data_IF_300364523346
#
_entry.id   IF_300364523346
#
_cell.length_a   1.000
_cell.length_b   1.000
_cell.length_c   1.000
_cell.angle_alpha   90.00
_cell.angle_beta   90.00
_cell.angle_gamma   90.00
#
_symmetry.space_group_name_H-M   'P 1'
#
loop_
_entity.id
_entity.type
_entity.pdbx_description
1 polymer ?
#
# COMPACT_ATOMS: atom_id res chain seq x y z
N UNK A 1 -1.72 16.89 -7.51
CA UNK A 1 -2.64 16.81 -6.64
C UNK A 1 -2.35 15.67 -6.05
N UNK A 2 -2.48 15.44 -4.42
CA UNK A 2 -2.20 14.69 -3.39
C UNK A 2 -2.76 12.81 -4.26
N UNK A 3 -3.91 12.95 -4.58
CA UNK A 3 -4.22 11.69 -5.14
C UNK A 3 -3.78 11.10 -6.52
N UNK A 4 -3.23 12.26 -7.49
CA UNK A 4 -2.32 11.44 -8.56
C UNK A 4 -1.09 11.05 -7.70
N UNK A 5 -0.22 11.65 -7.16
CA UNK A 5 0.72 11.42 -6.38
C UNK A 5 0.52 9.97 -5.71
N UNK A 6 -0.09 9.87 -5.23
CA UNK A 6 -0.98 8.56 -4.71
C UNK A 6 -0.86 6.93 -5.41
N UNK A 7 -1.44 7.76 -6.72
CA UNK A 7 -1.93 6.73 -7.53
C UNK A 7 -0.66 6.40 -8.86
N UNK A 8 0.12 7.54 -8.53
CA UNK A 8 1.57 7.14 -9.75
C UNK A 8 2.33 6.45 -8.92
N UNK A 9 2.22 6.67 -7.30
CA UNK A 9 3.36 5.60 -6.52
C UNK A 9 2.54 4.32 -6.43
N UNK A 10 1.40 4.26 -6.27
CA UNK A 10 0.71 2.35 -5.97
C UNK A 10 1.26 1.79 -8.01
N UNK A 11 0.55 2.61 -8.97
CA UNK A 11 0.71 2.10 -10.04
C UNK A 11 2.33 1.83 -10.51
N UNK A 12 3.24 2.49 -10.05
CA UNK A 12 4.59 1.89 -10.45
C UNK A 12 4.80 0.96 -9.58
N UNK A 13 4.46 1.16 -8.15
CA UNK A 13 4.71 -0.25 -7.06
C UNK A 13 3.95 -1.50 -7.77
N UNK A 14 2.72 -1.49 -8.80
CA UNK A 14 2.07 -2.67 -9.72
C UNK A 14 2.54 -3.68 -9.61
N UNK A 15 3.62 -2.81 -11.22
CA UNK A 15 4.28 -3.83 -12.18
C UNK A 15 5.52 -4.22 -11.56
N UNK A 16 6.50 -3.54 -10.46
CA UNK A 16 7.59 -3.85 -9.63
C UNK A 16 6.94 -4.87 -8.50
N UNK A 17 6.20 -5.02 -8.38
CA UNK A 17 6.02 -6.38 -7.53
C UNK A 17 5.65 -7.64 -8.65
N UNK A 18 4.91 -7.47 -9.33
CA UNK A 18 5.13 -8.68 -10.63
C UNK A 18 6.61 -8.80 -11.13
N UNK A 19 7.08 -7.75 -11.54
CA UNK A 19 8.20 -8.00 -11.87
C UNK A 19 9.30 -8.73 -10.62
N UNK A 20 9.11 -8.78 -9.30
CA UNK A 20 10.08 -9.60 -8.42
C UNK A 20 9.54 -11.23 -8.30
N UNK A 21 8.35 -10.83 -8.40
CA UNK A 21 7.81 -12.74 -9.02
C UNK A 21 8.88 -13.36 -9.88
N UNK A 22 9.65 -12.71 -10.73
CA UNK A 22 10.14 -13.32 -11.95
C UNK A 22 11.71 -13.25 -11.38
N UNK A 23 11.97 -12.42 -10.52
CA UNK A 23 13.57 -12.23 -10.00
C UNK A 23 14.06 -13.57 -8.92
N UNK A 24 15.31 -13.48 -8.74
CA UNK A 24 15.91 -14.21 -7.75
C UNK A 24 17.28 -13.41 -7.31
N UNK A 25 17.50 -13.59 -5.97
CA UNK A 25 18.84 -13.16 -5.00
C UNK A 25 18.66 -11.62 -4.97
N UNK A 26 19.87 -11.06 -5.60
CA UNK A 26 20.02 -9.75 -5.56
C UNK A 26 19.22 -9.02 -6.02
N UNK A 27 18.77 -8.85 -7.47
CA UNK A 27 18.04 -8.14 -8.44
C UNK A 27 16.78 -8.02 -7.36
N UNK A 28 16.34 -9.57 -7.08
CA UNK A 28 14.61 -9.50 -6.53
C UNK A 28 14.90 -8.23 -4.77
N UNK A 29 15.89 -8.13 -4.26
CA UNK A 29 15.94 -7.24 -3.20
C UNK A 29 16.02 -5.77 -3.45
N UNK A 30 16.66 -5.82 -4.83
CA UNK A 30 16.83 -4.57 -4.93
C UNK A 30 15.69 -3.54 -5.17
N UNK A 31 14.89 -4.41 -6.21
CA UNK A 31 13.46 -4.31 -6.31
C UNK A 31 12.56 -4.39 -5.06
N UNK A 32 12.76 -5.13 -4.32
CA UNK A 32 11.68 -4.62 -3.26
C UNK A 32 11.82 -3.36 -2.56
N UNK A 33 13.47 -2.95 -1.99
CA UNK A 33 13.80 -1.63 -1.97
C UNK A 33 12.95 -1.00 -2.19
N UNK A 34 13.01 -0.43 -4.03
CA UNK A 34 12.40 0.12 -4.20
C UNK A 34 10.80 0.33 -4.01
N UNK A 35 10.25 -0.74 -3.83
CA UNK A 35 8.79 -0.97 -4.03
C UNK A 35 8.65 -0.34 -2.73
N UNK A 36 9.46 -0.89 -1.23
CA UNK A 36 9.32 -0.08 0.04
C UNK A 36 9.61 1.28 0.13
N UNK A 37 10.36 1.80 -0.41
CA UNK A 37 10.73 3.20 -0.53
C UNK A 37 9.67 3.74 -1.80
N UNK A 38 8.63 3.56 -2.43
CA UNK A 38 7.73 3.97 -2.99
C UNK A 38 6.68 3.87 -2.01
N UNK A 39 6.44 2.54 -1.31
CA UNK A 39 5.46 2.85 -0.34
C UNK A 39 5.42 3.49 0.51
N UNK A 40 6.50 3.86 1.11
CA UNK A 40 6.96 4.69 2.33
C UNK A 40 6.86 5.96 2.21
N UNK A 41 7.19 6.72 0.98
CA UNK A 41 6.78 7.65 0.27
C UNK A 41 5.40 8.05 0.03
N UNK A 42 4.15 7.35 -0.25
CA UNK A 42 3.01 7.17 -0.10
C UNK A 42 2.84 7.80 1.11
N UNK A 43 3.18 7.25 2.31
CA UNK A 43 2.14 7.83 4.13
C UNK A 43 2.07 8.79 4.06
N UNK A 44 3.02 9.81 3.36
CA UNK A 44 2.57 11.24 4.28
C UNK A 44 1.19 11.86 3.30
N UNK A 45 1.55 11.28 1.77
CA UNK A 45 0.09 11.50 0.77
C UNK A 45 -0.88 11.03 1.86
N UNK A 46 -1.28 9.80 2.50
CA UNK A 46 -2.34 9.15 2.89
C UNK A 46 -2.46 9.83 4.02
N UNK A 47 -1.56 9.94 4.90
CA UNK A 47 -1.80 11.30 6.17
C UNK A 47 -2.44 12.45 5.86
N UNK A 48 -1.91 13.19 4.72
CA UNK A 48 -2.54 14.32 4.46
C UNK A 48 -4.11 14.73 3.86
N UNK A 49 -4.20 13.45 3.32
CA UNK A 49 -5.90 12.99 3.08
C UNK A 49 -6.74 12.21 4.02
N UNK A 50 -5.85 11.81 5.05
CA UNK A 50 -6.57 11.58 6.30
C UNK A 50 -7.44 12.58 7.21
N UNK A 51 -5.96 13.83 7.51
CA UNK A 51 -6.61 14.65 7.81
C UNK A 51 -7.89 16.03 7.01
N UNK A 52 -7.39 15.42 5.60
CA UNK A 52 -8.70 16.31 4.99
C UNK A 52 -9.93 15.72 4.68
N UNK A 53 -10.14 14.30 5.06
CA UNK A 53 -11.59 13.85 5.05
C UNK A 53 -12.49 13.25 6.54
N UNK A 54 -10.83 13.36 7.00
CA UNK A 54 -11.58 12.95 8.86
C UNK A 54 -11.94 14.02 9.56
N UNK A 55 -13.09 14.35 9.88
CA UNK A 55 -13.62 15.01 11.09
C UNK A 55 -12.62 15.57 12.11
N UNK A 56 -12.63 16.52 12.32
CA UNK A 56 -11.54 17.51 13.19
C UNK A 56 -11.66 16.87 14.62
N UNK A 57 -12.32 16.48 15.16
CA UNK A 57 -12.69 16.24 16.25
C UNK A 57 -12.31 14.46 16.60
N UNK A 58 -12.30 13.96 15.45
CA UNK A 58 -11.42 12.51 15.65
C UNK A 58 -10.62 12.39 15.24
N UNK A 59 -9.69 13.38 14.81
CA UNK A 59 -8.52 12.71 13.85
C UNK A 59 -7.52 11.74 14.73
N UNK A 60 -7.74 11.35 16.09
CA UNK A 60 -6.83 10.74 17.13
C UNK A 60 -7.74 9.09 16.57
N UNK A 61 -8.92 8.91 16.25
CA UNK A 61 -9.50 7.98 16.36
C UNK A 61 -9.24 6.96 14.85
N UNK A 62 -9.59 8.17 14.13
CA UNK A 62 -9.16 7.30 12.93
C UNK A 62 -7.40 7.16 12.15
N UNK A 63 -6.96 7.29 12.73
CA UNK A 63 -5.21 7.30 12.99
C UNK A 63 -5.21 6.07 13.72
N UNK A 64 -5.43 6.42 15.03
CA UNK A 64 -5.44 5.19 15.68
C UNK A 64 -5.88 3.52 15.09
N UNK A 65 -7.18 3.70 14.01
CA UNK A 65 -7.62 2.71 13.42
C UNK A 65 -7.29 2.61 12.33
N UNK A 66 -6.22 3.32 11.63
CA UNK A 66 -5.17 3.00 10.23
C UNK A 66 -3.97 2.69 11.03
N UNK A 67 -3.31 2.74 12.03
CA UNK A 67 -2.73 2.03 12.36
C UNK A 67 -2.58 0.75 13.36
N UNK A 68 -3.86 0.64 13.37
CA UNK A 68 -4.46 -1.08 14.26
C UNK A 68 -4.49 -1.85 13.50
N UNK A 69 -4.90 -1.64 12.37
CA UNK A 69 -5.12 -2.53 10.73
C UNK A 69 -3.88 -2.37 10.44
N UNK A 70 -3.14 -1.33 10.04
CA UNK A 70 -1.75 -1.43 9.30
C UNK A 70 -0.82 -2.30 10.08
N UNK A 71 -1.05 -2.43 11.87
CA UNK A 71 0.10 -3.62 12.30
C UNK A 71 -0.29 -4.53 12.57
N UNK A 72 -1.96 -4.59 12.68
CA UNK A 72 -2.66 -6.02 12.57
C UNK A 72 -2.37 -6.91 11.34
N UNK A 73 -2.33 -6.27 10.01
CA UNK A 73 -2.22 -6.65 9.07
C UNK A 73 -0.54 -7.38 8.60
N UNK A 74 0.21 -6.18 9.15
CA UNK A 74 1.49 -6.52 9.19
C UNK A 74 2.30 -7.17 9.52
N UNK A 75 1.89 -7.50 11.05
CA UNK A 75 2.07 -9.23 12.14
C UNK A 75 1.58 -10.41 11.20
N UNK A 76 0.60 -10.05 10.66
CA UNK A 76 -0.12 -11.60 9.58
C UNK A 76 0.55 -11.91 8.96
N UNK A 77 0.90 -10.81 7.90
CA UNK A 77 1.84 -10.98 6.49
C UNK A 77 2.67 -11.91 6.78
N UNK A 78 3.40 -11.60 8.05
CA UNK A 78 4.91 -12.30 8.10
C UNK A 78 4.61 -13.62 8.15
N UNK A 79 3.13 -13.93 9.09
CA UNK A 79 2.89 -15.35 9.48
C UNK A 79 1.89 -16.26 8.31
N UNK A 80 1.72 -16.03 7.03
CA UNK A 80 0.95 -15.49 6.12
C UNK A 80 2.13 -16.41 5.21
N UNK A 81 3.38 -15.32 5.29
CA UNK A 81 4.15 -15.36 4.22
C UNK A 81 5.03 -17.08 4.41
N UNK A 82 4.98 -17.23 5.38
CA UNK A 82 5.73 -18.32 5.99
C UNK A 82 5.01 -19.76 5.76
N UNK A 83 3.57 -19.41 5.83
CA UNK A 83 2.38 -20.84 5.93
C UNK A 83 2.41 -20.96 4.47
N UNK A 84 1.92 -20.07 3.78
CA UNK A 84 2.47 -20.15 2.30
C UNK A 84 3.90 -20.71 1.68
N UNK A 85 4.37 -20.32 2.05
CA UNK A 85 5.87 -20.87 1.59
C UNK A 85 5.85 -22.47 2.23
N UNK A 86 5.61 -22.38 3.23
CA UNK A 86 5.45 -23.97 3.27
C UNK A 86 4.59 -24.89 2.98
N UNK A 87 3.63 -24.50 2.35
CA UNK A 87 2.62 -25.57 1.62
C UNK A 87 3.27 -25.05 0.20
N UNK A 88 3.39 -24.33 -0.13
CA UNK A 88 4.00 -23.81 -1.71
C UNK A 88 5.38 -24.22 -2.14
N UNK A 89 6.20 -24.73 -1.10
CA UNK A 89 7.72 -24.67 -1.69
C UNK A 89 8.26 -23.09 -2.70
N UNK A 90 7.13 -21.91 -3.11
CA UNK A 90 7.65 -20.96 -3.85
C UNK A 90 6.95 -19.89 -3.40
N UNK A 91 7.08 -18.75 -3.40
CA UNK A 91 6.69 -17.31 -2.99
C UNK A 91 5.84 -16.83 -4.30
N UNK A 92 5.49 -17.32 -5.29
CA UNK A 92 4.59 -16.92 -6.68
C UNK A 92 3.49 -16.84 -5.90
N UNK A 93 2.62 -17.40 -5.27
CA UNK A 93 1.71 -17.03 -4.58
C UNK A 93 1.38 -15.98 -3.97
N UNK A 94 2.53 -15.71 -2.75
CA UNK A 94 2.48 -14.26 -1.84
C UNK A 94 2.73 -13.31 -2.95
N UNK A 95 3.82 -13.39 -3.83
CA UNK A 95 3.52 -12.21 -5.00
C UNK A 95 2.44 -11.90 -5.88
N UNK A 96 1.64 -12.90 -6.32
CA UNK A 96 0.70 -12.91 -6.59
C UNK A 96 -0.76 -12.05 -5.62
N UNK A 97 -0.62 -12.34 -4.47
CA UNK A 97 -1.47 -11.67 -3.60
C UNK A 97 -1.26 -10.26 -3.06
N UNK A 98 0.14 -10.32 -3.15
CA UNK A 98 0.64 -8.42 -2.86
C UNK A 98 0.57 -8.13 -4.05
N UNK A 99 0.36 -8.42 -5.57
CA UNK A 99 -0.20 -7.78 -6.80
C UNK A 99 -1.40 -7.49 -6.60
N UNK A 100 -2.57 -8.11 -5.96
CA UNK A 100 -3.85 -8.10 -6.42
C UNK A 100 -4.02 -7.01 -5.20
N UNK A 101 -3.72 -7.39 -4.22
CA UNK A 101 -3.66 -5.98 -2.90
C UNK A 101 -3.20 -4.37 -3.63
N UNK A 102 -1.98 -4.41 -4.17
CA UNK A 102 -1.57 -3.11 -4.81
C UNK A 102 -2.39 -2.81 -5.92
N UNK A 103 -3.03 -3.46 -6.72
CA UNK A 103 -4.04 -3.43 -7.81
C UNK A 103 -5.62 -2.68 -6.98
N UNK A 104 -5.37 -3.68 -6.28
CA UNK A 104 -6.96 -2.95 -5.83
C UNK A 104 -6.88 -1.72 -5.05
N UNK A 105 -5.53 -1.10 -4.08
CA UNK A 105 -5.43 -0.03 -3.69
C UNK A 105 -5.34 1.04 -4.99
N UNK A 106 -4.55 0.59 -6.46
CA UNK A 106 -4.67 1.36 -7.26
C UNK A 106 -6.02 1.69 -8.16
N UNK A 107 -7.15 0.84 -7.86
CA UNK A 107 -8.30 0.75 -8.28
C UNK A 107 -9.15 1.16 -7.45
N UNK A 108 -8.73 1.64 -6.21
CA UNK A 108 -9.51 2.30 -5.37
C UNK A 108 -9.02 4.15 -5.33
N UNK A 109 -7.48 4.17 -5.05
CA UNK A 109 -7.53 5.32 -5.60
C UNK A 109 -7.65 5.86 -6.61
N UNK A 110 -8.14 5.42 -8.12
CA UNK A 110 -8.97 5.95 -9.16
C UNK A 110 -10.06 5.93 -8.99
N UNK A 111 -10.97 5.31 -7.85
CA UNK A 111 -12.09 5.55 -7.90
C UNK A 111 -12.61 6.99 -6.87
N UNK A 112 -11.22 7.02 -6.08
CA UNK A 112 -11.00 8.36 -5.03
C UNK A 112 -11.90 9.78 -5.70
N UNK A 113 -12.88 10.34 -5.89
CA UNK A 113 -13.24 11.47 -5.79
C UNK A 113 -12.90 12.27 -6.13
N UNK A 114 -12.28 13.19 -6.74
CA UNK A 114 -11.30 14.29 -6.97
C UNK A 114 -12.21 15.33 -6.51
N UNK A 115 -13.31 15.58 -5.91
CA UNK A 115 -14.37 16.14 -5.47
C UNK A 115 -13.95 17.51 -4.12
N UNK A 116 -13.07 18.54 -4.54
CA UNK A 116 -13.24 19.90 -4.10
C UNK A 116 -14.54 20.41 -3.12
N UNK A 117 -14.95 19.84 -2.20
CA UNK A 117 -15.53 20.35 -1.46
C UNK A 117 -14.72 20.69 0.37
N UNK A 118 -14.77 21.98 -0.11
CA UNK A 118 -14.94 23.49 0.44
C UNK A 118 -15.04 23.40 2.04
N UNK A 119 -14.44 24.79 2.28
CA UNK A 119 -14.84 26.40 2.21
C UNK A 119 -13.99 27.10 3.19
N UNK A 120 -13.80 28.42 2.38
CA UNK A 120 -13.14 29.44 2.95
C UNK A 120 -13.49 29.71 4.61
N UNK A 121 -11.89 30.31 5.29
CA UNK A 121 -12.10 30.78 6.62
C UNK A 121 -12.42 32.16 6.56
#
# INVERSE_FOLDING_TARGET
SERQLYFTLFLITVPLVALASQLTEIPLVLIMMIVVFLSTGALPVENTLLVRYAPSHRHGLFFGMKFLLGFGFSASGIYLSGWIFDLTGSFLWLYGLLVLLASSVAAIAFFLPGQRVLQPA
#
